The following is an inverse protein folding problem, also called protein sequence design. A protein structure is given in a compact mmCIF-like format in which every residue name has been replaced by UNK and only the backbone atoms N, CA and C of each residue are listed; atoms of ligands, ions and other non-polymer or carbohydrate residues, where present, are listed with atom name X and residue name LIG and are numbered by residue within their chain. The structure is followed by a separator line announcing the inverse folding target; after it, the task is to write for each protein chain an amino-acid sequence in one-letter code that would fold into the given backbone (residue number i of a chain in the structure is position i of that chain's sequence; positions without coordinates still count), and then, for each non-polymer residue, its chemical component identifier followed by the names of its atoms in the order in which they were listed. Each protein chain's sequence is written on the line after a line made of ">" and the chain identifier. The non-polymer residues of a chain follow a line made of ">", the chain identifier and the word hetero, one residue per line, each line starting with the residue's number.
data_IF_655314455540
#
_entry.id   IF_655314455540
#
_cell.length_a   1.000
_cell.length_b   1.000
_cell.length_c   1.000
_cell.angle_alpha   90.00
_cell.angle_beta   90.00
_cell.angle_gamma   90.00
#
_symmetry.space_group_name_H-M   'P 1'
#
loop_
_entity.id
_entity.type
_entity.pdbx_description
1 polymer ?
#
# COMPACT_ATOMS: atom_id res chain seq x y z
N UNK A 1 26.79 2.02 -30.99
CA UNK A 1 25.79 1.69 -30.78
C UNK A 1 25.47 1.26 -29.65
N UNK A 2 24.36 1.48 -28.95
CA UNK A 2 23.84 0.95 -28.04
C UNK A 2 23.42 -0.42 -27.76
N UNK A 3 24.36 -1.35 -27.11
CA UNK A 3 24.54 -2.41 -27.36
C UNK A 3 23.18 -3.92 -27.57
N UNK A 4 21.86 -3.62 -27.22
CA UNK A 4 21.05 -3.91 -27.13
C UNK A 4 19.71 -3.22 -28.37
N UNK A 5 19.97 -2.31 -28.74
CA UNK A 5 19.21 -1.34 -29.54
C UNK A 5 18.28 -0.65 -29.45
N UNK A 6 17.89 -0.66 -27.84
CA UNK A 6 16.33 -0.33 -27.53
C UNK A 6 16.68 0.98 -26.94
N UNK A 7 15.84 2.29 -26.72
CA UNK A 7 15.12 3.42 -26.84
C UNK A 7 14.23 3.54 -25.82
N UNK A 8 15.03 4.45 -25.03
CA UNK A 8 14.58 4.61 -23.59
C UNK A 8 13.13 5.85 -24.13
N UNK A 9 12.33 5.38 -23.16
CA UNK A 9 10.80 6.88 -23.31
C UNK A 9 10.99 8.10 -22.32
N UNK A 10 11.41 8.96 -22.82
CA UNK A 10 11.86 9.65 -21.82
C UNK A 10 10.11 10.76 -21.53
N UNK A 11 9.62 10.47 -21.55
CA UNK A 11 7.96 10.69 -20.95
C UNK A 11 7.68 9.95 -20.02
N UNK A 12 8.12 9.03 -19.96
CA UNK A 12 7.31 7.81 -19.01
C UNK A 12 8.79 7.44 -18.07
N UNK A 13 9.86 8.32 -18.21
CA UNK A 13 11.46 7.97 -17.81
C UNK A 13 11.23 9.07 -16.16
N UNK A 14 10.78 8.73 -15.10
CA UNK A 14 10.85 9.45 -14.10
C UNK A 14 12.22 9.18 -13.05
N UNK A 15 12.58 10.25 -12.16
CA UNK A 15 13.72 10.21 -11.40
C UNK A 15 13.48 10.35 -10.38
N UNK A 16 14.14 10.34 -9.13
CA UNK A 16 13.99 10.32 -7.54
C UNK A 16 15.34 10.39 -6.88
N UNK A 17 15.66 11.13 -6.16
CA UNK A 17 16.98 10.98 -5.04
C UNK A 17 16.59 10.82 -3.74
N UNK A 18 17.07 9.81 -3.48
CA UNK A 18 16.41 9.22 -2.11
C UNK A 18 17.01 9.35 -1.18
N UNK A 19 16.85 10.11 0.45
CA UNK A 19 17.44 9.49 1.26
C UNK A 19 17.06 10.20 2.77
N UNK A 20 17.79 10.86 3.63
CA UNK A 20 17.09 11.48 4.95
C UNK A 20 17.04 12.79 4.38
N UNK A 21 16.16 13.59 5.32
CA UNK A 21 16.37 15.25 5.16
C UNK A 21 17.18 16.13 4.93
N UNK A 22 18.46 15.80 5.61
CA UNK A 22 19.41 15.90 6.30
C UNK A 22 20.44 15.86 4.68
N UNK A 23 20.28 14.70 4.28
CA UNK A 23 21.42 14.16 3.26
C UNK A 23 20.96 15.03 2.22
N UNK A 24 19.28 15.06 1.97
CA UNK A 24 18.72 15.65 0.60
C UNK A 24 19.00 17.41 0.73
N UNK A 25 19.23 17.77 1.67
CA UNK A 25 19.09 19.40 2.01
C UNK A 25 20.63 19.84 1.34
N UNK A 26 21.42 18.64 1.38
CA UNK A 26 23.03 19.33 0.99
C UNK A 26 22.86 18.92 -0.58
N UNK A 27 22.04 18.31 -1.21
CA UNK A 27 22.20 17.93 -2.82
C UNK A 27 21.46 18.85 -3.51
N UNK A 28 22.18 20.11 -4.18
CA UNK A 28 21.58 20.66 -4.98
C UNK A 28 21.20 20.05 -6.64
N UNK A 29 20.33 19.20 -6.20
CA UNK A 29 20.18 18.72 -8.05
C UNK A 29 18.81 18.80 -7.72
N UNK A 30 18.40 18.90 -9.43
CA UNK A 30 16.85 19.32 -9.57
C UNK A 30 16.19 17.98 -10.98
N UNK A 31 17.64 17.85 -11.45
CA UNK A 31 17.05 16.79 -12.76
C UNK A 31 18.37 16.11 -13.17
N UNK A 32 18.21 14.74 -13.45
CA UNK A 32 19.59 14.59 -14.12
C UNK A 32 19.09 14.28 -15.57
N UNK A 33 20.36 13.86 -16.68
CA UNK A 33 20.55 13.81 -18.00
C UNK A 33 20.48 12.37 -18.60
N UNK A 34 19.20 11.85 -18.90
CA UNK A 34 19.48 10.68 -19.58
C UNK A 34 18.97 10.97 -21.59
N UNK A 35 20.15 10.48 -21.88
CA UNK A 35 20.35 10.83 -23.42
C UNK A 35 20.31 12.35 -23.89
N UNK A 36 19.57 12.64 -24.60
CA UNK A 36 19.48 14.16 -24.35
C UNK A 36 17.90 14.79 -24.39
N UNK A 37 17.64 13.97 -23.27
CA UNK A 37 16.02 14.32 -22.58
C UNK A 37 17.07 14.67 -20.43
N UNK A 38 15.92 16.01 -20.59
CA UNK A 38 16.50 16.36 -18.74
C UNK A 38 15.05 15.75 -17.81
N UNK A 39 15.26 14.91 -17.41
CA UNK A 39 14.11 14.31 -16.19
C UNK A 39 14.27 15.09 -15.24
N UNK A 40 13.20 15.85 -14.18
CA UNK A 40 13.35 16.67 -13.23
C UNK A 40 13.10 15.69 -12.57
N UNK A 41 13.79 15.67 -10.73
CA UNK A 41 13.62 14.77 -10.02
C UNK A 41 11.92 14.79 -9.31
N UNK A 42 11.46 13.65 -9.35
CA UNK A 42 10.38 13.93 -8.53
C UNK A 42 10.74 13.63 -7.06
N UNK A 43 9.77 13.99 -6.02
CA UNK A 43 9.26 13.49 -4.42
C UNK A 43 9.00 12.22 -4.23
N UNK A 44 8.32 11.80 -5.47
CA UNK A 44 7.50 10.55 -5.30
C UNK A 44 7.12 10.05 -6.26
N UNK A 45 7.68 8.19 -6.73
CA UNK A 45 7.57 7.73 -8.03
C UNK A 45 6.49 6.49 -7.75
N UNK A 46 5.99 6.58 -9.03
CA UNK A 46 5.12 4.99 -9.19
C UNK A 46 5.60 3.89 -10.10
N UNK A 47 6.02 2.62 -9.44
CA UNK A 47 6.49 1.57 -9.64
C UNK A 47 5.45 0.54 -9.64
N UNK A 48 5.01 -0.10 -10.63
CA UNK A 48 3.93 -1.52 -10.51
C UNK A 48 3.02 -0.79 -10.16
N UNK A 49 2.47 0.08 -9.81
CA UNK A 49 0.99 0.75 -8.49
C UNK A 49 1.70 1.42 -7.49
N UNK A 50 2.76 0.89 -6.70
CA UNK A 50 3.44 1.45 -5.50
C UNK A 50 3.60 2.74 -5.70
N UNK A 51 3.29 3.42 -4.48
CA UNK A 51 4.05 4.99 -4.67
C UNK A 51 5.56 4.67 -3.62
N UNK A 52 6.60 5.44 -3.77
CA UNK A 52 7.60 5.47 -3.39
C UNK A 52 7.88 6.80 -3.40
N UNK A 53 7.97 7.72 -1.90
CA UNK A 53 8.62 8.86 -1.71
C UNK A 53 10.20 9.07 -1.52
N UNK A 54 10.89 10.00 -1.71
CA UNK A 54 12.10 9.93 -1.77
C UNK A 54 12.58 9.72 0.27
N UNK A 55 12.00 9.92 0.91
CA UNK A 55 12.17 9.77 2.13
C UNK A 55 11.86 8.34 2.46
N UNK A 56 11.57 7.35 1.65
CA UNK A 56 10.80 6.14 1.79
C UNK A 56 9.77 5.81 2.85
N UNK A 57 8.74 6.88 2.87
CA UNK A 57 8.33 7.16 4.19
C UNK A 57 6.80 6.07 4.00
N UNK A 58 6.64 5.55 2.84
CA UNK A 58 5.12 4.87 2.02
C UNK A 58 4.07 6.04 2.17
N UNK A 59 4.61 7.47 3.07
CA UNK A 59 2.94 8.07 3.19
C UNK A 59 2.15 8.50 2.04
N UNK A 60 3.04 8.31 0.56
CA UNK A 60 2.27 8.67 -0.54
C UNK A 60 1.04 7.31 -1.15
N UNK A 61 1.62 6.51 -0.67
CA UNK A 61 1.35 5.34 -1.24
C UNK A 61 0.31 4.93 -0.29
N UNK A 62 0.47 4.85 1.22
CA UNK A 62 -0.91 4.80 2.43
C UNK A 62 -1.96 5.68 1.83
N UNK A 63 -2.00 7.18 1.27
CA UNK A 63 -2.18 7.86 1.01
C UNK A 63 -3.52 7.43 0.00
N UNK A 64 -2.91 6.58 -0.81
CA UNK A 64 -3.61 5.96 -2.48
C UNK A 64 -4.28 5.17 -2.19
N UNK A 65 -4.21 4.05 -1.04
CA UNK A 65 -4.51 2.86 -0.32
C UNK A 65 -6.02 3.62 0.71
N UNK A 66 -5.63 4.20 1.36
CA UNK A 66 -6.64 4.46 2.68
C UNK A 66 -7.70 6.09 1.13
N UNK A 67 -7.53 6.56 0.30
CA UNK A 67 -8.36 7.07 -0.47
C UNK A 67 -9.17 5.94 -1.17
N UNK A 68 -8.49 4.77 -2.02
CA UNK A 68 -9.21 4.08 -2.47
C UNK A 68 -10.29 2.76 -1.61
N UNK A 69 -9.31 2.71 -0.16
CA UNK A 69 -10.07 2.25 0.79
C UNK A 69 -11.32 2.84 0.93
N UNK A 70 -11.62 3.74 0.88
CA UNK A 70 -12.43 4.77 1.69
C UNK A 70 -13.62 5.05 0.68
N UNK A 71 -13.17 5.08 -1.07
CA UNK A 71 -13.95 4.77 -1.90
C UNK A 71 -14.97 3.87 -1.82
N UNK A 72 -14.29 2.56 -1.79
CA UNK A 72 -15.05 1.16 -1.19
C UNK A 72 -16.19 1.31 -0.30
N UNK A 73 -15.31 1.88 0.63
CA UNK A 73 -16.11 1.66 1.70
C UNK A 73 -17.65 2.80 1.89
N UNK A 74 -17.26 3.55 1.36
CA UNK A 74 -18.91 4.39 0.85
C UNK A 74 -19.72 3.75 0.61
N UNK A 75 -18.85 2.75 -0.92
CA UNK A 75 -20.12 2.10 -1.69
C UNK A 75 -20.56 0.72 -0.97
N UNK A 76 -20.24 0.03 0.07
CA UNK A 76 -20.09 -0.56 0.53
C UNK A 76 -21.06 -0.45 1.74
N UNK A 77 -21.13 1.12 2.23
CA UNK A 77 -21.70 1.42 3.38
C UNK A 77 -23.56 1.88 2.66
N UNK A 78 -23.35 2.21 1.34
CA UNK A 78 -24.78 2.26 0.86
C UNK A 78 -25.55 1.14 0.70
N UNK A 79 -24.82 -0.13 0.09
CA UNK A 79 -25.12 -0.93 0.00
C UNK A 79 -25.47 -2.28 1.22
N UNK A 80 -25.05 -1.70 2.58
CA UNK A 80 -24.84 -2.50 3.70
C UNK A 80 -26.40 -2.85 4.33
N UNK A 81 -27.25 -2.33 3.73
CA UNK A 81 -28.97 -2.71 4.70
C UNK A 81 -29.61 -3.52 3.55
N UNK A 82 -29.05 -3.59 2.31
CA UNK A 82 -29.53 -4.46 1.19
C UNK A 82 -28.70 -6.14 1.06
N UNK A 83 -27.64 -6.12 2.26
CA UNK A 83 -26.97 -7.08 2.30
C UNK A 83 -26.74 -8.16 3.73
N UNK A 84 -26.89 -9.01 3.59
CA UNK A 84 -26.78 -10.01 4.64
C UNK A 84 -25.02 -9.68 5.26
N UNK A 85 -24.84 -10.66 6.69
CA UNK A 85 -23.80 -10.55 7.00
C UNK A 85 -22.27 -10.86 6.51
N UNK A 86 -22.90 -12.26 5.80
CA UNK A 86 -21.59 -12.72 4.88
C UNK A 86 -21.60 -12.09 3.51
N UNK A 87 -22.50 -11.81 3.09
CA UNK A 87 -22.00 -11.03 1.54
C UNK A 87 -21.55 -9.67 1.67
N UNK A 88 -21.60 -9.20 3.01
CA UNK A 88 -21.21 -7.88 3.01
C UNK A 88 -19.75 -7.72 3.53
N UNK A 89 -19.55 -9.33 4.21
CA UNK A 89 -17.76 -9.54 4.69
C UNK A 89 -17.33 -9.71 3.63
N UNK A 90 -17.67 -11.13 2.76
CA UNK A 90 -17.23 -11.04 1.15
C UNK A 90 -16.64 -9.49 0.21
N UNK A 91 -18.13 -9.32 -0.25
CA UNK A 91 -17.46 -7.58 -0.64
C UNK A 91 -16.69 -6.77 0.21
N UNK A 92 -16.75 -6.85 1.38
CA UNK A 92 -15.53 -5.64 2.03
C UNK A 92 -13.75 -6.62 1.97
N UNK A 93 -13.66 -7.82 1.83
CA UNK A 93 -13.03 -8.34 2.04
C UNK A 93 -12.18 -8.25 0.11
N UNK A 94 -12.67 -8.55 -0.71
CA UNK A 94 -12.86 -8.61 -2.06
C UNK A 94 -12.31 -6.98 -2.94
N UNK A 95 -13.02 -5.99 -2.01
CA UNK A 95 -12.71 -4.79 -2.54
C UNK A 95 -11.50 -3.82 -1.29
N UNK A 96 -11.81 -3.96 -0.23
CA UNK A 96 -10.94 -3.15 0.76
C UNK A 96 -9.63 -3.78 1.44
N UNK A 97 -10.75 -5.55 1.44
CA UNK A 97 -8.93 -6.13 2.19
C UNK A 97 -7.77 -6.27 1.23
N UNK A 98 -8.23 -6.64 -0.36
CA UNK A 98 -7.14 -6.76 -1.38
C UNK A 98 -6.48 -5.72 -1.48
N UNK A 99 -6.83 -4.05 -1.82
CA UNK A 99 -6.46 -3.00 -1.81
C UNK A 99 -5.71 -2.85 -0.08
N UNK A 100 -6.04 -2.77 0.75
CA UNK A 100 -5.17 -3.54 1.91
C UNK A 100 -3.73 -4.04 1.80
N UNK A 101 -4.21 -5.09 1.25
CA UNK A 101 -2.96 -6.34 1.15
C UNK A 101 -2.47 -6.04 -0.31
N UNK A 102 -2.27 -5.32 -1.24
CA UNK A 102 -1.67 -5.00 -2.22
C UNK A 102 -0.51 -3.94 -1.78
N UNK A 103 1.24 -4.92 -1.83
CA UNK A 103 2.33 -4.54 -2.02
C UNK A 103 2.46 -4.26 -0.14
N UNK A 104 1.49 -5.14 0.26
CA UNK A 104 1.19 -4.38 2.19
C UNK A 104 2.63 -5.33 2.64
N UNK A 105 3.91 -6.02 1.88
CA UNK A 105 4.87 -6.26 3.23
C UNK A 105 5.98 -5.19 2.58
N UNK A 106 5.43 -4.23 1.38
CA UNK A 106 6.61 -3.34 1.37
C UNK A 106 6.03 -2.23 2.59
N UNK A 107 5.35 -2.47 3.53
CA UNK A 107 4.69 -1.22 4.36
C UNK A 107 5.44 -1.90 5.77
N UNK A 108 6.72 -2.54 5.71
CA UNK A 108 6.98 -3.28 6.91
C UNK A 108 7.44 -2.03 7.41
N UNK A 109 7.82 -1.98 8.88
CA UNK A 109 8.88 -0.50 9.32
C UNK A 109 8.08 0.62 9.47
N UNK A 110 7.04 1.30 8.42
CA UNK A 110 6.20 2.17 8.50
C UNK A 110 5.92 2.64 10.01
N UNK A 111 5.80 4.06 9.74
CA UNK A 111 5.50 5.30 10.86
C UNK A 111 4.24 4.52 11.92
N UNK A 112 4.17 4.78 13.28
CA UNK A 112 2.84 4.07 13.81
C UNK A 112 1.47 4.77 13.29
N UNK A 113 2.10 6.11 12.68
CA UNK A 113 0.69 6.81 12.53
C UNK A 113 0.47 6.49 11.34
N UNK A 114 1.33 6.09 10.04
CA UNK A 114 0.56 5.88 8.98
C UNK A 114 0.05 4.37 9.00
N UNK A 115 0.70 3.01 9.70
CA UNK A 115 -0.14 1.69 10.03
C UNK A 115 -1.66 2.07 10.89
N UNK A 116 -1.74 3.36 12.08
CA UNK A 116 -2.94 3.56 12.20
C UNK A 116 -3.79 3.77 11.30
N UNK A 117 -3.33 5.11 10.22
CA UNK A 117 -4.36 5.25 8.92
C UNK A 117 -5.21 3.78 8.60
N UNK A 118 -4.17 3.12 8.44
CA UNK A 118 -4.46 1.69 7.20
C UNK A 118 -5.18 0.93 8.25
N UNK A 119 -5.19 0.81 9.57
CA UNK A 119 -6.16 0.16 11.04
C UNK A 119 -7.06 0.12 11.12
N UNK A 120 -7.38 2.26 10.93
CA UNK A 120 -8.37 2.87 11.09
C UNK A 120 -9.55 2.12 9.71
N UNK A 121 -9.13 2.44 8.60
CA UNK A 121 -9.63 1.96 7.19
C UNK A 121 -10.06 0.59 7.57
N UNK A 122 -9.49 -0.44 8.02
CA UNK A 122 -10.17 -1.53 8.16
C UNK A 122 -11.29 -1.64 9.37
N UNK A 123 -10.94 -1.37 10.68
CA UNK A 123 -12.16 -0.84 11.63
C UNK A 123 -13.38 -0.30 11.12
N UNK A 124 -13.10 0.79 10.43
CA UNK A 124 -14.47 1.14 9.47
C UNK A 124 -15.37 0.31 8.88
N UNK A 125 -14.36 -0.07 8.03
CA UNK A 125 -15.08 -1.49 6.87
C UNK A 125 -15.80 -2.40 7.84
N UNK A 126 -14.98 -3.37 8.78
CA UNK A 126 -15.42 -3.97 9.55
C UNK A 126 -16.60 -3.72 10.49
N UNK A 127 -16.83 -2.27 10.53
CA UNK A 127 -18.13 -1.94 11.99
C UNK A 127 -19.34 -1.68 10.60
N UNK A 128 -19.32 -1.33 9.75
CA UNK A 128 -19.69 -1.78 8.47
C UNK A 128 -19.92 -3.05 8.01
N UNK A 129 -19.54 -3.59 7.62
CA UNK A 129 -20.06 -5.30 7.39
C UNK A 129 -21.01 -5.65 8.95
N UNK A 130 -20.42 -5.32 10.21
CA UNK A 130 -21.01 -5.95 11.44
C UNK A 130 -22.50 -5.45 11.77
N UNK A 131 -22.35 -4.26 11.00
CA UNK A 131 -23.37 -3.12 11.48
C UNK A 131 -23.89 -2.52 13.01
N UNK A 132 -22.43 -2.10 13.08
CA UNK A 132 -21.82 -2.02 14.62
C UNK A 132 -21.53 -0.36 14.48
N UNK A 133 -21.83 0.43 15.80
CA UNK A 133 -21.47 1.61 16.04
C UNK A 133 -20.41 2.14 15.78
N UNK A 134 -20.00 3.25 14.90
CA UNK A 134 -18.70 4.07 15.44
C UNK A 134 -17.97 3.84 16.49
N UNK A 135 -18.72 3.78 17.71
CA UNK A 135 -18.45 3.85 19.16
C UNK A 135 -18.26 2.36 19.90
N UNK A 136 -18.31 1.52 19.05
CA UNK A 136 -18.94 -0.05 19.52
C UNK A 136 -16.58 -0.57 19.87
N UNK A 137 -16.57 -1.66 20.39
CA UNK A 137 -15.31 -1.76 21.02
C UNK A 137 -14.93 -2.72 19.53
N UNK A 138 -13.68 -2.57 18.75
CA UNK A 138 -13.07 -3.05 17.79
C UNK A 138 -12.96 -4.71 17.91
N UNK A 139 -12.25 -5.07 18.66
CA UNK A 139 -11.76 -5.94 18.65
C UNK A 139 -12.41 -7.74 19.06
N UNK A 140 -13.71 -7.11 19.11
CA UNK A 140 -15.02 -8.19 19.08
C UNK A 140 -15.21 -8.52 17.77
N UNK A 141 -15.50 -7.66 16.99
CA UNK A 141 -15.88 -7.23 15.28
C UNK A 141 -15.02 -8.21 14.60
N UNK A 142 -13.51 -7.99 14.49
CA UNK A 142 -12.36 -8.42 14.11
C UNK A 142 -11.91 -9.86 14.46
N UNK A 143 -12.69 -10.47 15.83
CA UNK A 143 -12.47 -11.45 15.99
C UNK A 143 -13.73 -12.42 15.50
N UNK A 144 -14.62 -11.82 15.40
CA UNK A 144 -16.33 -12.76 14.77
C UNK A 144 -16.16 -12.76 13.18
N UNK A 145 -15.76 -11.65 12.53
CA UNK A 145 -15.36 -11.57 10.79
C UNK A 145 -13.81 -12.11 10.86
N UNK A 146 -13.04 -12.83 11.63
CA UNK A 146 -12.18 -13.42 11.07
C UNK A 146 -10.75 -12.61 10.52
N UNK A 147 -10.33 -11.38 11.09
CA UNK A 147 -10.11 -10.38 10.08
C UNK A 147 -9.04 -10.06 11.37
N UNK A 148 -7.55 -10.66 10.88
CA UNK A 148 -6.21 -9.92 11.24
C UNK A 148 -6.04 -8.44 11.32
N UNK A 149 -5.73 -7.99 12.69
CA UNK A 149 -5.11 -6.48 12.21
C UNK A 149 -4.46 -6.45 11.35
N UNK A 150 -3.99 -4.79 10.65
CA UNK A 150 -3.08 -4.74 9.40
C UNK A 150 -1.64 -5.65 9.71
N UNK A 151 -1.35 -4.63 10.85
CA UNK A 151 -0.17 -4.68 11.41
C UNK A 151 0.72 -6.55 10.85
N UNK A 152 -0.43 -7.09 11.66
CA UNK A 152 -0.53 -8.47 11.81
C UNK A 152 -0.89 -9.26 9.94
N UNK A 153 -1.34 -8.57 9.66
CA UNK A 153 -1.61 -8.96 8.07
C UNK A 153 -0.24 -9.33 7.05
N UNK A 154 0.70 -7.69 7.72
CA UNK A 154 1.78 -7.33 7.04
C UNK A 154 3.14 -8.22 7.35
N UNK A 155 2.83 -8.74 8.66
CA UNK A 155 3.74 -9.87 9.35
C UNK A 155 3.57 -10.84 8.71
N UNK A 156 2.47 -11.67 8.85
CA UNK A 156 1.97 -12.77 8.06
C UNK A 156 2.71 -12.71 6.44
N UNK A 157 2.50 -11.65 5.77
CA UNK A 157 2.66 -11.98 4.38
C UNK A 157 4.38 -12.26 4.25
N UNK A 158 5.25 -11.30 4.76
CA UNK A 158 6.23 -11.60 5.28
C UNK A 158 6.81 -12.95 5.74
N UNK A 159 6.28 -13.37 6.48
CA UNK A 159 6.55 -14.84 7.22
C UNK A 159 6.49 -15.49 5.66
N UNK A 160 5.23 -15.66 5.11
CA UNK A 160 5.14 -16.55 4.28
C UNK A 160 5.84 -16.44 3.15
N UNK A 161 6.43 -14.97 2.44
CA UNK A 161 7.31 -15.08 1.63
C UNK A 161 8.85 -15.44 2.02
N UNK A 162 8.91 -15.32 3.08
CA UNK A 162 10.55 -16.12 4.01
C UNK A 162 10.00 -17.40 4.12
N UNK A 163 9.23 -17.74 4.42
CA UNK A 163 8.86 -19.39 4.26
C UNK A 163 9.01 -20.33 2.38
N UNK A 164 8.90 -19.39 1.82
CA UNK A 164 8.66 -19.62 0.62
C UNK A 164 10.13 -19.66 0.21
N UNK A 165 11.02 -18.55 0.57
CA UNK A 165 12.65 -18.47 0.33
C UNK A 165 13.41 -19.47 0.85
N UNK A 166 12.81 -20.04 2.14
CA UNK A 166 13.77 -21.06 2.94
C UNK A 166 14.17 -22.68 2.48
N UNK A 167 12.21 -22.55 1.43
CA UNK A 167 11.97 -23.75 1.11
C UNK A 167 12.08 -24.51 -0.41
N UNK A 168 12.83 -23.21 -1.37
CA UNK A 168 13.02 -23.17 -2.56
C UNK A 168 11.72 -22.83 -3.48
N UNK A 169 10.47 -22.38 -2.43
CA UNK A 169 9.43 -22.39 -3.71
C UNK A 169 9.39 -21.07 -4.07
N UNK A 170 10.09 -19.83 -3.90
CA UNK A 170 9.92 -19.04 -3.92
C UNK A 170 10.95 -18.80 -5.53
N UNK A 171 10.72 -17.39 -6.08
CA UNK A 171 11.69 -17.17 -7.28
C UNK A 171 13.33 -17.26 -6.97
N UNK A 172 14.28 -17.79 -7.24
CA UNK A 172 15.61 -17.30 -7.36
C UNK A 172 16.36 -16.18 -7.34
N UNK A 173 15.50 -15.27 -7.24
CA UNK A 173 16.15 -13.94 -7.18
C UNK A 173 15.38 -13.25 -5.86
N UNK A 174 15.02 -14.02 -4.90
CA UNK A 174 14.55 -13.75 -3.98
C UNK A 174 14.93 -14.17 -2.88
#
# INVERSE_FOLDING_TARGET
>A
MLRNKLKLNDEKTEAMLCGSKLSLSKVSLDSIQVGQARIPLSSSVRNLGLYVDNLLTMSDHVSSVVKACYFHIRTLGRLRPSLNKKTANAVAVSLIGSTLDFANSCLWGISKSELSRLQRVQNTAARIVAGKKTTDHITPVLRDLHWLPVEKRIEHKLLTLTYGCLHDLAPVYL
#
